data_IF_967750103608
#
_entry.id   IF_967750103608
#
_cell.length_a   1.000
_cell.length_b   1.000
_cell.length_c   1.000
_cell.angle_alpha   90.00
_cell.angle_beta   90.00
_cell.angle_gamma   90.00
#
_symmetry.space_group_name_H-M   'P 1'
#
loop_
_entity.id
_entity.type
_entity.pdbx_description
1 polymer ?
#
# COMPACT_ATOMS: atom_id res chain seq x y z
N UNK A 1 -12.60 30.11 -23.56
CA UNK A 1 -12.22 28.06 -24.26
C UNK A 1 -10.66 28.55 -23.62
N UNK A 2 -10.63 27.92 -22.13
CA UNK A 2 -8.80 27.47 -21.96
C UNK A 2 -9.26 25.91 -22.22
N UNK A 3 -8.96 25.41 -23.47
CA UNK A 3 -8.44 24.13 -23.40
C UNK A 3 -7.02 24.04 -23.34
N UNK A 4 -6.60 23.40 -22.15
CA UNK A 4 -5.40 22.98 -21.72
C UNK A 4 -5.37 21.48 -22.21
N UNK A 5 -4.56 21.43 -23.52
CA UNK A 5 -4.31 20.02 -23.97
C UNK A 5 -2.48 20.33 -23.35
N UNK A 6 -2.49 19.58 -22.40
CA UNK A 6 -1.48 18.87 -22.12
C UNK A 6 -1.01 17.15 -22.15
N UNK A 7 -1.06 17.06 -23.47
CA UNK A 7 -0.50 15.27 -23.23
C UNK A 7 0.33 15.04 -22.96
N UNK A 8 1.91 16.36 -22.83
CA UNK A 8 3.17 15.57 -22.99
C UNK A 8 4.22 15.83 -21.70
N UNK A 9 3.76 16.52 -20.79
CA UNK A 9 4.59 17.52 -19.86
C UNK A 9 5.38 16.95 -18.90
N UNK A 10 5.21 15.94 -18.12
CA UNK A 10 6.18 15.15 -16.83
C UNK A 10 5.38 13.59 -16.94
N UNK A 11 6.78 12.72 -16.71
CA UNK A 11 6.70 11.53 -16.31
C UNK A 11 6.78 10.74 -14.77
N UNK A 12 6.36 9.98 -14.24
CA UNK A 12 7.21 9.33 -12.58
C UNK A 12 6.75 8.54 -12.55
N UNK A 13 8.49 8.16 -12.31
CA UNK A 13 8.68 6.69 -12.48
C UNK A 13 8.67 5.82 -10.82
N UNK A 14 7.71 5.65 -10.41
CA UNK A 14 8.11 4.92 -9.09
C UNK A 14 8.23 3.56 -9.07
N UNK A 15 9.55 2.81 -8.42
CA UNK A 15 10.18 1.91 -8.68
C UNK A 15 9.53 1.31 -6.77
N UNK A 16 8.84 -0.12 -6.37
CA UNK A 16 9.09 -0.30 -5.50
C UNK A 16 9.52 -2.00 -5.69
N UNK A 17 10.38 -2.22 -4.68
CA UNK A 17 10.23 -3.29 -4.16
C UNK A 17 9.92 -4.14 -2.68
N UNK A 18 9.43 -4.91 -2.53
CA UNK A 18 8.56 -5.42 -1.24
C UNK A 18 9.23 -6.94 -1.57
N UNK A 19 9.28 -7.67 0.16
CA UNK A 19 9.84 -9.25 0.31
C UNK A 19 9.31 -9.20 1.66
N UNK A 20 8.64 -10.57 1.56
CA UNK A 20 8.57 -10.55 3.74
C UNK A 20 9.53 -11.26 3.93
N UNK A 21 10.01 -10.06 5.02
CA UNK A 21 11.04 -10.90 6.01
C UNK A 21 10.64 -11.83 6.78
N UNK A 22 11.74 -13.01 6.79
CA UNK A 22 11.73 -13.75 8.21
C UNK A 22 12.09 -13.84 9.09
N UNK A 23 10.88 -13.67 10.16
CA UNK A 23 11.08 -13.41 11.29
C UNK A 23 12.07 -14.20 12.31
N UNK A 24 13.04 -14.16 12.19
CA UNK A 24 13.69 -14.15 13.27
C UNK A 24 13.31 -13.98 14.95
N UNK A 25 12.20 -13.63 15.03
CA UNK A 25 11.74 -12.79 16.03
C UNK A 25 12.41 -13.44 17.11
N UNK A 26 12.84 -12.93 18.17
CA UNK A 26 13.14 -13.13 19.81
C UNK A 26 11.84 -13.09 20.62
N UNK A 27 11.39 -14.08 20.86
CA UNK A 27 10.31 -14.58 22.24
C UNK A 27 10.70 -14.00 23.07
N UNK A 28 10.47 -12.34 23.76
CA UNK A 28 11.25 -11.79 25.22
C UNK A 28 9.29 -12.31 26.17
N UNK A 29 9.70 -13.02 26.97
CA UNK A 29 9.21 -12.99 28.20
C UNK A 29 9.27 -12.25 28.89
N UNK A 30 8.99 -10.85 28.91
CA UNK A 30 8.78 -9.69 29.46
C UNK A 30 6.88 -9.82 30.03
N UNK A 31 6.95 -9.95 31.93
CA UNK A 31 5.76 -9.56 32.32
C UNK A 31 5.83 -8.10 32.65
N UNK A 32 4.33 -7.12 31.86
CA UNK A 32 4.38 -6.49 31.79
C UNK A 32 3.68 -5.81 33.33
N UNK A 33 4.51 -5.38 33.88
CA UNK A 33 3.58 -5.04 35.35
C UNK A 33 3.81 -3.19 34.75
N UNK A 34 2.31 -3.23 34.19
CA UNK A 34 1.64 -2.60 33.90
C UNK A 34 0.72 -1.41 34.86
N UNK A 35 1.55 -0.72 35.56
CA UNK A 35 1.09 0.59 36.98
C UNK A 35 0.02 1.40 36.60
N UNK A 36 -0.43 0.80 36.39
CA UNK A 36 -2.46 1.85 36.39
C UNK A 36 -3.22 1.66 37.62
N UNK A 37 -2.43 2.48 38.48
CA UNK A 37 -3.91 2.50 39.25
C UNK A 37 -3.96 1.22 40.29
N UNK A 38 -5.02 1.60 41.64
CA UNK A 38 -4.97 0.29 42.69
C UNK A 38 -5.46 -1.01 42.41
N UNK A 39 -5.52 -0.77 40.60
CA UNK A 39 -6.03 -2.37 40.02
C UNK A 39 -4.78 -3.41 39.82
N UNK A 40 -4.06 -4.33 40.25
CA UNK A 40 -3.08 -5.37 40.11
C UNK A 40 -4.19 -6.17 38.96
N UNK A 41 -4.47 -5.82 37.97
CA UNK A 41 -4.51 -7.21 37.15
C UNK A 41 -3.13 -7.77 36.61
N UNK A 42 -2.49 -9.05 37.33
CA UNK A 42 -1.36 -9.54 36.46
C UNK A 42 -2.05 -10.51 35.63
N UNK A 43 -2.12 -9.95 34.52
CA UNK A 43 -2.24 -10.40 32.93
C UNK A 43 -0.58 -10.46 32.79
N UNK A 44 -0.17 -11.70 33.09
CA UNK A 44 1.50 -12.03 32.48
C UNK A 44 1.05 -12.18 31.05
N UNK A 45 1.03 -11.38 29.99
CA UNK A 45 0.90 -11.82 28.80
C UNK A 45 2.14 -11.64 28.12
N UNK A 46 2.85 -12.71 27.86
CA UNK A 46 3.85 -12.80 26.98
C UNK A 46 3.76 -12.14 26.01
N UNK A 47 4.39 -11.34 25.74
CA UNK A 47 4.48 -10.23 24.62
C UNK A 47 5.63 -10.76 23.60
N UNK A 48 5.51 -10.54 22.10
CA UNK A 48 6.70 -10.91 21.44
C UNK A 48 7.17 -9.85 20.68
N UNK A 49 8.46 -9.61 21.06
CA UNK A 49 9.24 -8.44 20.26
C UNK A 49 9.85 -8.73 18.69
N UNK A 50 9.81 -8.55 17.74
CA UNK A 50 10.48 -8.25 16.32
C UNK A 50 11.41 -7.61 16.45
N UNK A 51 12.91 -7.55 16.04
CA UNK A 51 13.72 -6.78 15.86
C UNK A 51 14.16 -6.43 14.63
N UNK A 52 13.95 -5.88 14.02
CA UNK A 52 14.34 -5.29 12.59
C UNK A 52 15.11 -3.96 12.70
N UNK A 53 15.04 -3.16 13.88
CA UNK A 53 16.20 -1.76 14.26
C UNK A 53 15.74 -0.97 15.54
N UNK A 54 16.07 0.17 15.77
CA UNK A 54 15.16 0.90 16.96
C UNK A 54 13.73 1.63 16.47
N UNK A 55 13.17 2.13 17.12
CA UNK A 55 12.30 2.85 16.87
C UNK A 55 12.71 4.29 17.49
N UNK A 56 12.34 5.66 16.86
CA UNK A 56 12.51 7.17 17.43
C UNK A 56 12.14 7.07 18.51
N UNK A 57 12.45 7.62 19.83
CA UNK A 57 12.14 8.19 20.98
C UNK A 57 11.72 9.55 20.90
N UNK A 58 11.77 9.98 19.36
CA UNK A 58 11.23 11.38 18.97
C UNK A 58 9.69 11.39 18.78
N UNK A 59 9.18 10.30 18.54
CA UNK A 59 7.81 10.72 18.25
C UNK A 59 7.05 11.33 19.35
N UNK A 60 6.72 12.72 19.33
CA UNK A 60 5.89 13.57 20.01
C UNK A 60 4.28 13.42 19.57
N UNK A 61 3.82 12.34 18.48
CA UNK A 61 2.78 12.08 18.01
C UNK A 61 1.70 11.34 19.13
N UNK A 62 2.06 11.20 19.92
CA UNK A 62 1.04 10.68 20.97
C UNK A 62 0.55 8.90 21.03
N UNK A 63 1.36 8.07 20.36
CA UNK A 63 1.22 6.68 20.46
C UNK A 63 2.64 6.75 21.40
N UNK A 64 2.00 6.56 22.62
CA UNK A 64 2.58 5.80 23.58
C UNK A 64 3.32 4.88 23.67
N UNK A 65 4.58 4.61 23.30
CA UNK A 65 5.21 3.47 23.16
C UNK A 65 4.78 2.81 24.00
N UNK A 66 4.30 1.76 24.09
CA UNK A 66 3.83 0.69 25.05
C UNK A 66 5.61 0.49 25.92
N UNK A 67 5.75 1.23 26.89
CA UNK A 67 7.03 1.19 27.67
C UNK A 67 8.13 0.07 27.58
N UNK A 68 9.00 0.50 26.76
CA UNK A 68 9.74 -1.24 26.75
C UNK A 68 11.21 -1.40 27.16
N UNK A 69 10.38 -0.84 28.70
CA UNK A 69 11.34 -1.20 29.74
C UNK A 69 11.56 -3.04 30.17
N UNK A 70 12.97 -3.28 29.63
CA UNK A 70 12.95 -4.91 29.58
C UNK A 70 13.41 -5.35 28.36
N UNK A 71 13.00 -4.95 27.10
CA UNK A 71 12.99 -5.37 26.04
C UNK A 71 14.37 -5.01 25.08
N UNK A 72 14.94 -4.25 25.41
CA UNK A 72 16.11 -3.67 25.12
C UNK A 72 16.12 -2.87 23.67
N UNK A 73 17.54 -2.20 23.21
CA UNK A 73 16.72 -0.61 22.28
C UNK A 73 17.04 -0.86 21.12
N UNK A 74 16.33 -2.40 20.81
CA UNK A 74 16.37 -2.95 19.34
C UNK A 74 15.34 -3.52 18.82
N UNK A 75 13.81 -3.57 19.57
CA UNK A 75 12.81 -3.96 19.13
C UNK A 75 11.79 -2.91 18.74
N UNK A 76 11.31 -3.23 17.16
CA UNK A 76 11.11 -2.31 16.33
C UNK A 76 9.16 -2.14 16.41
N UNK A 77 8.83 -3.34 16.70
CA UNK A 77 7.43 -3.90 17.04
C UNK A 77 7.19 -4.81 18.13
N UNK A 78 6.22 -4.53 18.70
CA UNK A 78 5.49 -5.45 19.93
C UNK A 78 4.33 -6.21 19.50
N UNK A 79 3.98 -7.44 19.71
CA UNK A 79 2.78 -8.28 19.49
C UNK A 79 2.14 -8.80 20.81
N UNK A 80 1.26 -8.27 21.21
CA UNK A 80 0.34 -9.08 22.47
C UNK A 80 -0.21 -10.35 21.58
N UNK A 81 0.09 -11.39 22.49
CA UNK A 81 -0.64 -12.52 21.88
C UNK A 81 -1.85 -12.94 21.99
N UNK A 82 -2.70 -12.02 23.50
CA UNK A 82 -4.16 -11.86 23.90
C UNK A 82 -5.29 -11.23 22.66
N UNK A 83 -4.20 -10.92 21.93
CA UNK A 83 -5.00 -9.98 20.26
C UNK A 83 -5.69 -11.40 19.48
N UNK A 84 -5.00 -12.82 19.48
CA UNK A 84 -5.51 -13.88 19.25
C UNK A 84 -6.97 -14.66 19.49
N UNK A 85 -7.01 -14.27 20.89
CA UNK A 85 -8.01 -14.82 22.09
C UNK A 85 -9.19 -13.87 22.08
N UNK A 86 -9.05 -12.85 21.88
CA UNK A 86 -10.26 -11.46 21.50
C UNK A 86 -11.05 -11.17 20.91
N UNK A 87 -10.94 -12.05 19.78
CA UNK A 87 -11.27 -12.35 18.21
C UNK A 87 -11.40 -10.97 17.85
N UNK A 88 -10.27 -10.61 17.59
CA UNK A 88 -10.01 -9.46 16.59
C UNK A 88 -10.09 -10.06 15.47
N UNK A 89 -10.40 -9.30 14.11
CA UNK A 89 -9.59 -9.56 12.73
C UNK A 89 -8.37 -9.10 12.44
N UNK A 90 -7.89 -9.14 11.11
CA UNK A 90 -6.35 -8.51 10.77
C UNK A 90 -6.33 -7.32 11.63
N UNK A 91 -4.64 -7.06 11.66
CA UNK A 91 -4.28 -5.57 12.47
C UNK A 91 -3.10 -5.69 11.87
N UNK A 92 -3.28 -4.22 11.55
CA UNK A 92 -1.80 -4.07 10.29
C UNK A 92 -1.28 -2.60 11.08
N UNK A 93 0.19 -2.53 11.00
CA UNK A 93 1.08 -1.56 11.35
C UNK A 93 1.81 -0.96 10.18
N UNK A 94 2.35 -0.31 10.12
CA UNK A 94 3.53 0.79 8.79
C UNK A 94 3.78 1.77 9.74
N UNK A 95 5.43 1.25 9.59
CA UNK A 95 6.60 1.53 10.43
C UNK A 95 7.60 2.85 9.12
N UNK A 96 8.25 3.55 9.18
CA UNK A 96 9.00 3.64 8.12
C UNK A 96 10.47 4.67 8.46
N UNK A 97 11.36 4.76 7.94
CA UNK A 97 12.19 5.32 7.52
C UNK A 97 12.74 5.90 6.16
N UNK A 98 13.05 7.24 5.90
CA UNK A 98 13.12 8.01 4.50
C UNK A 98 15.05 8.48 4.59
N UNK A 99 15.37 7.57 3.32
CA UNK A 99 16.97 8.08 3.54
C UNK A 99 16.86 9.64 3.34
N UNK A 100 18.55 9.75 4.72
CA UNK A 100 19.04 11.33 4.55
C UNK A 100 17.49 12.46 4.79
N UNK A 101 16.90 11.71 5.67
CA UNK A 101 15.40 12.42 6.09
C UNK A 101 15.73 12.28 7.66
N UNK A 102 15.43 13.12 8.23
CA UNK A 102 14.98 13.21 10.18
C UNK A 102 13.42 12.82 10.01
N UNK A 103 12.69 12.92 8.72
CA UNK A 103 11.35 12.61 8.93
C UNK A 103 11.46 11.44 8.95
N UNK A 104 11.40 10.13 9.88
CA UNK A 104 11.33 8.54 10.04
C UNK A 104 10.84 8.18 11.37
N UNK A 105 10.32 7.44 11.38
CA UNK A 105 9.26 6.65 12.69
C UNK A 105 10.47 5.52 13.39
N UNK A 106 10.75 5.30 12.43
CA UNK A 106 11.70 3.90 12.88
C UNK A 106 13.71 4.13 12.33
N UNK A 107 14.67 3.23 12.63
CA UNK A 107 16.16 3.26 12.24
C UNK A 107 16.25 1.69 12.16
N UNK A 108 16.48 1.87 10.61
CA UNK A 108 16.49 0.19 10.27
C UNK A 108 17.49 -0.67 10.63
N UNK A 109 18.14 -1.58 10.45
CA UNK A 109 19.10 -2.32 10.82
C UNK A 109 19.83 -2.39 9.21
N UNK A 110 21.20 -2.41 9.11
CA UNK A 110 21.68 -2.57 7.68
C UNK A 110 21.26 -3.13 6.51
N UNK A 111 20.23 -4.17 6.89
CA UNK A 111 20.26 -5.04 5.99
C UNK A 111 18.84 -4.34 5.27
N UNK A 112 17.84 -3.43 6.11
CA UNK A 112 16.75 -3.04 5.25
C UNK A 112 16.94 -1.10 5.52
N UNK A 113 18.53 -0.85 5.23
CA UNK A 113 18.40 0.33 4.63
C UNK A 113 18.54 0.28 3.46
N UNK A 114 18.20 1.07 2.58
CA UNK A 114 18.40 0.93 1.09
C UNK A 114 18.45 2.76 0.45
N UNK A 115 19.80 3.07 -0.16
CA UNK A 115 20.17 3.76 -0.56
C UNK A 115 19.44 4.79 -1.38
N UNK A 116 18.90 6.21 -1.30
CA UNK A 116 18.22 6.35 -2.35
C UNK A 116 16.88 5.75 -1.92
N UNK A 117 16.32 5.16 -0.86
CA UNK A 117 14.77 4.73 -1.21
C UNK A 117 14.29 5.00 0.13
N UNK A 118 13.39 5.49 0.40
CA UNK A 118 12.32 5.22 1.68
C UNK A 118 12.39 3.89 2.08
N UNK A 119 12.08 3.22 3.30
CA UNK A 119 11.71 2.08 3.11
C UNK A 119 10.55 1.97 3.99
N UNK A 120 9.79 1.06 4.19
CA UNK A 120 8.28 1.00 5.04
C UNK A 120 8.25 -0.41 5.35
N UNK A 121 8.16 -0.60 6.91
CA UNK A 121 8.07 -1.96 7.00
C UNK A 121 6.36 -2.13 7.61
N UNK A 122 5.79 -2.83 7.43
CA UNK A 122 4.42 -3.42 7.71
C UNK A 122 4.70 -4.59 8.55
N UNK A 123 3.60 -4.51 9.29
CA UNK A 123 3.58 -6.09 10.10
C UNK A 123 1.80 -6.35 10.23
N UNK A 124 1.22 -7.52 9.72
CA UNK A 124 0.29 -7.91 9.78
C UNK A 124 0.00 -9.19 10.64
N UNK A 125 -0.98 -9.16 11.60
CA UNK A 125 -1.68 -10.18 12.62
C UNK A 125 -2.80 -10.59 11.92
N UNK A 126 -2.64 -12.22 11.86
CA UNK A 126 -4.36 -12.65 11.91
C UNK A 126 -4.56 -12.71 13.23
N UNK A 127 -4.27 -12.60 13.96
CA UNK A 127 -5.33 -12.54 15.30
C UNK A 127 -5.80 -13.81 15.08
N UNK A 128 -7.10 -13.73 15.56
CA UNK A 128 -7.85 -14.73 15.58
C UNK A 128 -8.34 -15.45 14.24
N UNK A 129 -7.87 -15.15 13.79
CA UNK A 129 -8.52 -15.58 11.97
C UNK A 129 -8.14 -16.94 12.12
N UNK A 130 -9.65 -17.36 11.44
CA UNK A 130 -9.50 -19.18 11.03
C UNK A 130 -9.73 -18.87 9.66
N UNK A 131 -9.19 -20.01 9.24
CA UNK A 131 -9.42 -20.44 7.49
C UNK A 131 -9.53 -21.78 7.51
N UNK A 132 -11.35 -21.65 6.61
CA UNK A 132 -11.70 -23.16 6.34
C UNK A 132 -10.59 -24.28 5.05
N UNK A 133 -9.37 -23.68 4.49
CA UNK A 133 -8.67 -24.50 3.97
C UNK A 133 -7.15 -24.02 4.80
N UNK A 134 -6.33 -24.87 4.44
CA UNK A 134 -4.64 -24.77 4.60
C UNK A 134 -4.38 -23.65 3.59
N UNK A 135 -3.34 -22.52 4.46
CA UNK A 135 -2.80 -21.33 3.72
C UNK A 135 -1.81 -21.29 3.63
N UNK A 136 -0.82 -21.39 2.45
CA UNK A 136 0.70 -21.30 2.48
C UNK A 136 1.17 -19.74 1.75
N UNK A 137 0.07 -19.04 1.82
CA UNK A 137 0.96 -17.93 1.54
C UNK A 137 1.84 -17.70 2.90
N UNK A 138 2.97 -17.01 2.65
CA UNK A 138 3.97 -16.65 3.41
C UNK A 138 3.66 -15.63 4.70
N UNK A 139 2.92 -14.37 4.21
CA UNK A 139 2.01 -13.32 5.54
C UNK A 139 0.94 -14.47 5.88
N UNK A 140 -0.21 -15.13 5.43
CA UNK A 140 -1.27 -15.30 5.93
C UNK A 140 -1.23 -17.17 6.30
N UNK A 141 0.17 -17.62 6.41
CA UNK A 141 0.32 -19.12 6.60
C UNK A 141 -0.32 -19.18 7.96
N UNK A 142 -1.30 -20.57 7.35
CA UNK A 142 -2.17 -21.27 8.34
C UNK A 142 -2.07 -22.83 8.11
N UNK A 143 -1.11 -23.57 8.90
CA UNK A 143 -1.50 -25.55 8.73
C UNK A 143 -1.82 -25.41 10.01
N UNK A 144 -2.22 -24.41 11.29
CA UNK A 144 -2.33 -25.28 12.38
C UNK A 144 -3.73 -26.06 12.58
N UNK A 145 -4.05 -27.38 11.95
CA UNK A 145 -5.14 -28.16 12.28
C UNK A 145 -6.27 -27.62 13.49
N UNK A 146 -7.35 -27.23 13.88
CA UNK A 146 -8.58 -27.07 14.49
C UNK A 146 -9.19 -27.92 14.35
N UNK A 147 -9.69 -28.95 14.77
CA UNK A 147 -10.97 -29.79 15.06
C UNK A 147 -12.01 -29.27 15.68
N UNK A 148 -13.39 -28.61 14.96
CA UNK A 148 -14.02 -27.62 15.82
C UNK A 148 -15.43 -28.44 15.98
N UNK A 149 -15.87 -29.43 15.37
CA UNK A 149 -16.76 -30.19 15.28
C UNK A 149 -16.23 -32.07 14.36
N UNK A 150 -17.38 -32.78 14.56
CA UNK A 150 -17.20 -34.06 14.23
C UNK A 150 -17.15 -33.28 12.13
N UNK A 151 -16.29 -33.99 11.76
CA UNK A 151 -15.55 -33.34 10.55
C UNK A 151 -15.75 -31.87 9.80
N UNK A 152 -15.43 -30.92 10.51
CA UNK A 152 -15.06 -30.13 10.59
C UNK A 152 -13.91 -29.24 11.21
N UNK A 153 -13.06 -28.89 10.16
CA UNK A 153 -11.50 -28.61 10.16
C UNK A 153 -11.01 -27.39 10.18
N UNK A 154 -10.64 -26.41 10.92
CA UNK A 154 -10.29 -24.83 10.32
C UNK A 154 -8.44 -24.35 10.50
N UNK A 155 -8.23 -23.86 10.31
CA UNK A 155 -6.58 -23.75 9.94
C UNK A 155 -6.28 -22.54 10.69
N UNK A 156 -5.55 -22.68 11.84
CA UNK A 156 -5.27 -21.16 12.65
C UNK A 156 -3.54 -20.79 12.10
N UNK A 157 -3.37 -19.53 11.71
CA UNK A 157 -2.31 -19.03 11.36
C UNK A 157 -1.10 -19.81 12.31
N UNK A 158 0.11 -19.89 11.46
CA UNK A 158 1.53 -20.28 12.36
C UNK A 158 2.13 -19.04 13.43
N UNK A 159 2.22 -18.16 12.48
CA UNK A 159 2.85 -17.00 12.50
C UNK A 159 2.09 -15.92 13.79
N UNK A 160 2.37 -15.30 14.30
CA UNK A 160 1.33 -14.14 15.72
C UNK A 160 1.63 -13.21 14.77
N UNK A 161 2.46 -12.71 14.06
CA UNK A 161 2.53 -11.53 13.32
C UNK A 161 3.75 -12.02 12.35
N UNK A 162 3.22 -11.38 10.88
CA UNK A 162 4.19 -11.24 9.61
C UNK A 162 4.46 -10.55 9.16
N UNK A 163 5.96 -9.64 8.47
CA UNK A 163 6.51 -8.99 8.23
C UNK A 163 6.68 -8.88 6.50
N UNK A 164 6.31 -7.35 6.04
CA UNK A 164 6.50 -6.93 4.95
C UNK A 164 7.73 -5.94 4.71
N UNK A 165 8.66 -5.70 4.30
CA UNK A 165 9.47 -4.49 3.83
C UNK A 165 9.65 -4.28 2.90
N UNK A 166 9.35 -3.32 2.14
CA UNK A 166 9.35 -2.60 0.76
C UNK A 166 10.34 -1.66 1.16
N UNK A 167 10.83 -1.13 -0.06
CA UNK A 167 12.03 0.19 -0.41
C UNK A 167 11.20 0.63 -1.75
N UNK A 168 10.73 1.99 -1.60
CA UNK A 168 10.56 2.92 -2.82
C UNK A 168 10.96 4.08 -3.00
N UNK A 169 11.45 3.96 -4.23
CA UNK A 169 12.07 5.45 -5.02
C UNK A 169 11.05 5.87 -6.25
N UNK A 170 11.51 7.25 -6.60
CA UNK A 170 10.75 7.88 -7.25
C UNK A 170 11.65 8.46 -8.56
N UNK A 171 11.46 9.31 -9.44
CA UNK A 171 12.32 9.45 -10.74
C UNK A 171 11.06 10.29 -11.05
N UNK A 172 11.70 11.77 -11.52
CA UNK A 172 10.53 12.78 -12.19
C UNK A 172 11.44 12.52 -13.51
N UNK A 173 10.80 12.87 -14.61
CA UNK A 173 11.65 12.69 -15.94
C UNK A 173 10.31 13.87 -16.65
N UNK A 174 11.07 14.57 -17.84
CA UNK A 174 10.27 15.34 -19.11
C UNK A 174 10.47 14.68 -20.11
N UNK A 175 9.64 14.24 -20.65
CA UNK A 175 9.69 13.28 -22.03
C UNK A 175 9.72 13.91 -22.89
N UNK A 176 9.84 14.72 -22.69
CA UNK A 176 10.40 16.26 -24.27
C UNK A 176 11.64 15.96 -24.64
N UNK A 177 12.13 16.45 -23.32
CA UNK A 177 13.81 16.50 -23.41
C UNK A 177 14.48 15.01 -22.86
N UNK A 178 13.76 14.10 -22.29
CA UNK A 178 14.23 12.80 -22.02
C UNK A 178 15.23 12.77 -20.95
N UNK A 179 15.45 13.81 -20.37
CA UNK A 179 15.90 14.32 -18.45
C UNK A 179 15.03 13.75 -17.82
N UNK A 180 15.57 13.30 -16.90
CA UNK A 180 15.25 12.66 -15.78
C UNK A 180 15.87 13.36 -13.83
N UNK A 181 15.77 13.64 -12.77
CA UNK A 181 16.43 13.57 -11.47
C UNK A 181 16.82 12.04 -11.12
N UNK A 182 17.86 11.95 -10.36
CA UNK A 182 18.28 10.81 -9.46
C UNK A 182 16.55 10.45 -8.89
N UNK A 183 16.93 8.64 -8.90
CA UNK A 183 16.58 8.40 -8.14
C UNK A 183 16.10 8.91 -6.71
N UNK A 184 14.79 9.42 -5.91
CA UNK A 184 14.69 10.25 -4.74
C UNK A 184 13.91 8.63 -4.03
N UNK A 185 14.53 9.06 -2.23
CA UNK A 185 13.67 9.10 -1.45
C UNK A 185 12.14 9.35 -1.60
N UNK A 186 12.61 10.79 -1.27
CA UNK A 186 11.51 11.23 -0.70
C UNK A 186 10.74 12.22 -1.84
N UNK A 187 9.94 12.95 -2.21
CA UNK A 187 9.70 14.29 -3.09
C UNK A 187 9.62 15.61 -2.12
N UNK A 188 10.71 15.91 -2.80
CA UNK A 188 11.16 17.50 -1.84
C UNK A 188 11.18 18.41 -2.68
N UNK A 189 11.59 19.75 -2.29
CA UNK A 189 12.13 21.12 -2.97
C UNK A 189 13.22 20.78 -4.13
N UNK A 190 14.20 19.85 -3.91
CA UNK A 190 14.90 19.65 -5.08
C UNK A 190 14.27 19.22 -6.42
N UNK A 191 13.07 18.59 -6.42
CA UNK A 191 12.11 18.05 -7.42
C UNK A 191 11.68 18.99 -8.53
N UNK A 192 11.60 20.45 -7.51
CA UNK A 192 11.00 21.87 -7.67
C UNK A 192 12.36 22.86 -8.28
N UNK A 193 13.65 22.82 -7.68
CA UNK A 193 14.40 22.90 -7.88
C UNK A 193 15.20 22.31 -9.72
N UNK A 194 15.03 21.52 -9.37
CA UNK A 194 15.64 20.55 -10.23
C UNK A 194 14.67 20.75 -11.94
N UNK A 195 13.58 21.31 -11.91
CA UNK A 195 12.51 21.91 -13.43
C UNK A 195 13.15 22.67 -13.69
N UNK A 196 14.45 23.64 -14.06
CA UNK A 196 14.73 23.74 -15.12
C UNK A 196 15.74 23.53 -15.82
N UNK A 197 16.52 22.19 -15.04
CA UNK A 197 17.38 21.10 -15.49
C UNK A 197 16.89 20.39 -16.08
N UNK A 198 15.59 20.22 -16.04
CA UNK A 198 14.63 19.08 -16.77
C UNK A 198 14.26 19.94 -18.47
N UNK A 199 14.02 20.81 -18.00
CA UNK A 199 13.65 21.71 -19.15
C UNK A 199 12.17 22.07 -18.98
N UNK A 200 11.22 21.67 -17.48
CA UNK A 200 10.00 22.43 -17.12
C UNK A 200 10.45 24.20 -16.98
N UNK A 201 9.25 24.26 -17.76
CA UNK A 201 8.67 26.00 -17.61
C UNK A 201 8.86 26.23 -16.34
N UNK A 202 8.55 27.60 -15.50
CA UNK A 202 8.00 28.10 -14.76
C UNK A 202 6.50 27.62 -14.03
N UNK A 203 5.84 27.70 -14.93
CA UNK A 203 4.11 27.68 -14.93
C UNK A 203 4.36 26.15 -14.69
N UNK A 204 4.90 25.21 -15.58
CA UNK A 204 4.41 23.78 -15.27
C UNK A 204 5.09 23.05 -13.86
N UNK A 205 5.97 23.62 -13.49
CA UNK A 205 6.96 23.42 -12.14
C UNK A 205 5.71 24.17 -10.93
N UNK A 206 5.04 24.86 -10.59
CA UNK A 206 4.61 25.66 -10.21
C UNK A 206 2.86 25.11 -9.63
N UNK A 207 2.24 24.67 -11.29
CA UNK A 207 0.80 24.36 -11.22
C UNK A 207 0.86 22.59 -11.61
N UNK A 208 1.62 22.31 -11.72
CA UNK A 208 1.60 20.85 -11.97
C UNK A 208 2.62 19.99 -10.85
N UNK A 209 3.97 20.14 -10.75
CA UNK A 209 5.22 19.49 -10.50
C UNK A 209 5.09 19.33 -8.56
N UNK A 210 4.70 20.86 -8.49
CA UNK A 210 4.39 21.25 -6.86
C UNK A 210 3.45 20.65 -6.66
N UNK A 211 2.04 20.67 -7.08
CA UNK A 211 0.94 20.06 -6.37
C UNK A 211 0.93 18.86 -6.37
N UNK A 212 1.75 17.93 -7.30
CA UNK A 212 1.85 16.60 -7.58
C UNK A 212 3.25 16.21 -6.16
N UNK A 213 4.68 16.72 -5.97
CA UNK A 213 4.91 16.69 -5.17
C UNK A 213 4.52 16.99 -3.39
N UNK A 214 3.66 17.74 -3.36
CA UNK A 214 3.00 17.86 -2.18
C UNK A 214 2.02 16.65 -2.01
N UNK A 215 1.51 16.42 -3.15
CA UNK A 215 0.60 15.22 -2.77
C UNK A 215 0.71 14.08 -2.37
N UNK A 216 2.20 13.72 -3.26
CA UNK A 216 2.92 12.60 -2.69
C UNK A 216 3.15 12.56 -1.50
N UNK A 217 3.82 13.70 -0.62
CA UNK A 217 4.61 13.68 0.51
C UNK A 217 3.55 13.40 1.49
N UNK A 218 2.55 13.54 1.53
CA UNK A 218 0.98 13.13 2.55
C UNK A 218 1.26 11.46 2.72
N UNK A 219 1.12 10.86 1.12
CA UNK A 219 1.19 9.38 1.26
C UNK A 219 1.77 8.79 1.04
N UNK A 220 3.49 9.21 1.10
CA UNK A 220 4.69 8.42 1.25
C UNK A 220 5.70 8.60 2.45
N UNK A 221 5.97 7.42 3.12
CA UNK A 221 6.29 6.01 2.27
C UNK A 221 5.12 5.55 2.27
N UNK A 222 4.97 3.86 1.69
CA UNK A 222 3.91 3.27 1.73
C UNK A 222 3.02 2.99 3.13
N UNK A 223 3.99 2.37 4.42
CA UNK A 223 3.75 2.83 5.56
C UNK A 223 2.22 3.93 6.08
N UNK A 224 2.11 4.87 5.84
CA UNK A 224 2.00 5.84 6.50
C UNK A 224 0.42 5.69 5.97
N UNK A 225 0.39 5.42 4.64
CA UNK A 225 -1.03 4.80 3.95
C UNK A 225 -2.09 3.84 4.38
N UNK A 226 -0.29 2.78 4.62
CA UNK A 226 -1.35 1.20 5.67
C UNK A 226 -1.49 1.52 6.82
N UNK A 227 -0.68 2.25 7.78
CA UNK A 227 -1.25 2.81 9.23
C UNK A 227 -2.47 3.42 9.18
N UNK A 228 -2.89 4.20 7.97
CA UNK A 228 -3.95 5.02 8.14
C UNK A 228 -5.30 4.15 7.75
N UNK A 229 -5.06 3.37 7.27
CA UNK A 229 -6.34 2.52 6.69
C UNK A 229 -6.25 1.32 7.80
N UNK A 230 -5.28 0.47 8.28
CA UNK A 230 -4.72 -0.66 8.85
C UNK A 230 -5.57 -1.98 8.48
N UNK A 231 -6.48 -2.64 9.14
CA UNK A 231 -6.71 -4.11 8.09
C UNK A 231 -7.79 -3.95 7.25
N UNK A 232 -8.84 -2.64 7.52
CA UNK A 232 -9.84 -2.14 5.91
C UNK A 232 -8.80 -2.31 4.82
N UNK A 233 -7.76 -1.81 4.59
CA UNK A 233 -6.48 -1.89 3.41
C UNK A 233 -6.21 -3.13 2.68
N UNK A 234 -6.41 -4.46 3.61
CA UNK A 234 -6.39 -5.33 3.00
C UNK A 234 -7.52 -6.29 1.96
N UNK A 235 -6.80 -6.73 0.94
CA UNK A 235 -7.69 -7.45 0.67
C UNK A 235 -8.52 -8.79 1.34
N UNK A 236 -7.65 -9.79 1.70
CA UNK A 236 -8.02 -10.75 2.43
C UNK A 236 -9.04 -10.51 3.39
N UNK A 237 -9.14 -8.83 3.69
CA UNK A 237 -10.10 -8.59 4.93
C UNK A 237 -11.65 -8.73 4.02
N UNK A 238 -11.47 -8.77 3.12
CA UNK A 238 -13.12 -8.47 2.40
C UNK A 238 -13.66 -9.93 2.17
N UNK A 239 -12.87 -11.20 2.02
CA UNK A 239 -13.77 -12.41 2.60
C UNK A 239 -13.72 -12.71 3.66
N UNK A 240 -13.24 -11.98 4.85
CA UNK A 240 -13.61 -12.46 6.29
C UNK A 240 -15.00 -12.67 6.58
N UNK A 241 -16.10 -13.37 7.08
CA UNK A 241 -16.65 -13.44 7.41
C UNK A 241 -16.87 -13.72 8.93
N UNK A 242 -17.01 -12.59 9.96
CA UNK A 242 -16.37 -12.18 11.39
C UNK A 242 -14.85 -13.37 11.14
N UNK A 243 -14.32 -14.20 12.13
CA UNK A 243 -12.88 -14.87 12.02
C UNK A 243 -13.04 -15.45 11.35
N UNK A 244 -13.80 -15.63 10.44
CA UNK A 244 -13.28 -17.05 9.09
C UNK A 244 -13.36 -16.55 7.76
N UNK A 245 -12.15 -16.49 7.35
CA UNK A 245 -11.22 -16.58 6.47
C UNK A 245 -11.88 -17.52 5.03
N UNK A 246 -12.14 -17.07 4.14
CA UNK A 246 -12.30 -18.02 2.19
C UNK A 246 -10.59 -18.51 2.63
N UNK A 247 -11.09 -19.30 1.43
CA UNK A 247 -9.44 -19.26 0.92
C UNK A 247 -8.92 -18.26 0.12
N UNK A 248 -7.48 -18.48 0.39
CA UNK A 248 -6.48 -17.24 -0.21
C UNK A 248 -5.90 -17.37 -1.40
N UNK A 249 -4.99 -16.84 -1.77
CA UNK A 249 -4.30 -17.25 -3.02
C UNK A 249 -2.55 -17.45 -2.61
N UNK A 250 -2.28 -18.22 -3.01
CA UNK A 250 -0.92 -18.64 -2.32
C UNK A 250 0.56 -17.54 -2.40
N UNK A 251 -0.49 -16.55 -3.53
CA UNK A 251 0.49 -15.43 -3.53
C UNK A 251 -0.41 -14.00 -2.97
N UNK A 252 -1.13 -13.60 -2.54
CA UNK A 252 -2.09 -13.01 -1.21
C UNK A 252 -0.98 -11.70 -1.19
N UNK A 253 -0.05 -11.96 -0.43
CA UNK A 253 0.99 -11.06 0.12
C UNK A 253 1.26 -10.03 -1.22
N UNK A 254 1.11 -10.65 -2.42
CA UNK A 254 2.13 -9.76 -3.68
C UNK A 254 0.59 -9.28 -4.24
N UNK A 255 -1.11 -9.37 -4.16
CA UNK A 255 -1.85 -9.01 -4.02
C UNK A 255 -2.17 -7.85 -3.35
N UNK A 256 -2.01 -7.84 -1.88
CA UNK A 256 -1.86 -7.26 -0.95
C UNK A 256 -1.12 -5.65 -1.09
N UNK A 257 0.54 -6.48 -1.76
CA UNK A 257 0.94 -5.15 -1.70
C UNK A 257 0.57 -4.42 -3.08
N UNK A 258 0.36 -4.64 -3.83
CA UNK A 258 0.02 -4.36 -5.22
C UNK A 258 -1.38 -3.11 -5.47
N UNK A 259 -2.28 -3.61 -4.15
CA UNK A 259 -3.40 -2.83 -4.00
C UNK A 259 -2.93 -2.11 -2.86
N UNK A 260 -1.87 -1.75 -2.07
CA UNK A 260 -2.11 -0.80 -1.26
C UNK A 260 -1.21 0.07 -2.32
N UNK A 261 -0.26 -0.29 -3.06
CA UNK A 261 0.88 0.80 -3.98
C UNK A 261 -0.49 1.41 -4.96
N UNK A 262 -1.49 0.52 -5.15
CA UNK A 262 -2.28 1.10 -6.17
C UNK A 262 -3.35 2.30 -5.58
N UNK A 263 -3.72 1.75 -4.58
CA UNK A 263 -4.53 2.71 -3.83
C UNK A 263 -3.56 4.00 -3.17
N UNK A 264 -2.62 4.26 -2.81
CA UNK A 264 -1.72 5.69 -2.80
C UNK A 264 -1.59 6.24 -3.98
N UNK A 265 -1.43 5.50 -5.41
CA UNK A 265 -1.55 6.32 -6.65
C UNK A 265 -2.60 7.16 -6.98
N UNK A 266 -3.70 6.05 -6.22
CA UNK A 266 -5.39 6.76 -6.51
C UNK A 266 -5.52 7.76 -5.67
N UNK A 267 -4.97 7.62 -4.23
CA UNK A 267 -5.18 8.83 -3.35
C UNK A 267 -4.35 10.27 -4.21
N UNK A 268 -3.21 10.24 -4.17
CA UNK A 268 -2.89 11.19 -5.28
C UNK A 268 -3.26 11.63 -6.30
N UNK A 269 -3.98 10.65 -7.45
CA UNK A 269 -4.58 11.48 -8.32
C UNK A 269 -5.95 12.01 -8.00
N UNK A 270 -6.94 11.65 -6.58
CA UNK A 270 -7.58 12.28 -6.45
C UNK A 270 -7.60 13.74 -6.09
N UNK A 271 -6.06 14.08 -5.43
CA UNK A 271 -5.50 15.13 -4.33
C UNK A 271 -5.55 15.67 -5.45
N UNK A 272 -4.87 15.78 -6.75
CA UNK A 272 -4.78 16.38 -8.27
C UNK A 272 -5.85 17.05 -8.69
N UNK A 273 -6.65 16.07 -9.05
CA UNK A 273 -7.76 16.39 -9.50
C UNK A 273 -9.04 17.26 -8.64
N UNK A 274 -8.83 17.34 -7.39
CA UNK A 274 -9.04 18.37 -6.60
C UNK A 274 -8.57 19.59 -6.75
N UNK A 275 -7.15 19.96 -6.45
CA UNK A 275 -6.47 20.67 -6.64
C UNK A 275 -6.76 21.40 -8.31
N UNK A 276 -7.21 21.20 -9.62
CA UNK A 276 -7.09 21.36 -10.43
C UNK A 276 -8.58 21.57 -10.77
N UNK A 277 -9.91 21.01 -9.48
CA UNK A 277 -11.32 21.94 -9.50
C UNK A 277 -11.35 23.08 -8.41
N UNK A 278 -9.97 23.63 -8.66
CA UNK A 278 -9.70 24.18 -6.90
C UNK A 278 -10.35 24.50 -5.47
N UNK A 279 -10.62 23.05 -5.40
CA UNK A 279 -10.45 22.59 -4.29
C UNK A 279 -9.21 22.68 -3.49
N UNK A 280 -8.51 23.55 -2.53
CA UNK A 280 -7.26 23.61 -1.75
C UNK A 280 -6.97 22.65 -1.52
N UNK A 281 -5.76 21.47 -1.67
CA UNK A 281 -4.64 20.68 -0.32
C UNK A 281 -5.33 20.45 0.46
N UNK A 282 -5.33 21.45 1.09
CA UNK A 282 -5.39 21.27 2.61
C UNK A 282 -6.60 20.73 2.76
N UNK A 283 -8.45 21.24 1.87
CA UNK A 283 -9.46 20.78 2.21
C UNK A 283 -9.80 19.68 2.11
N UNK A 284 -8.87 18.62 1.61
CA UNK A 284 -9.28 17.29 1.12
C UNK A 284 -8.92 16.54 3.09
N UNK A 285 -10.18 16.23 3.38
CA UNK A 285 -9.82 15.50 4.85
C UNK A 285 -8.74 14.08 4.40
N UNK A 286 -7.98 13.82 5.24
CA UNK A 286 -7.16 12.24 5.25
C UNK A 286 -8.52 11.53 4.69
N UNK A 287 -8.34 10.87 3.91
CA UNK A 287 -9.13 9.88 3.05
C UNK A 287 -9.87 8.87 3.63
N UNK A 288 -10.87 9.54 4.46
CA UNK A 288 -12.24 8.43 5.15
C UNK A 288 -13.00 7.73 4.41
N UNK A 289 -12.72 6.63 4.52
CA UNK A 289 -14.05 6.27 2.79
C UNK A 289 -15.27 7.02 3.66
N UNK A 290 -15.82 7.73 2.47
CA UNK A 290 -17.43 8.45 2.79
C UNK A 290 -18.21 7.49 3.27
N UNK A 291 -18.25 7.21 4.43
CA UNK A 291 -19.93 6.30 4.62
C UNK A 291 -20.97 7.45 4.49
N UNK A 292 -21.75 7.17 3.81
CA UNK A 292 -23.00 7.43 3.24
C UNK A 292 -23.74 8.85 4.13
N UNK A 293 -23.63 9.90 3.28
CA UNK A 293 -24.06 11.27 3.39
C UNK A 293 -24.76 11.38 2.04
N UNK A 294 -26.01 11.54 1.65
CA UNK A 294 -26.38 11.58 0.17
C UNK A 294 -26.88 13.15 -0.26
N UNK A 295 -26.57 14.53 0.87
CA UNK A 295 -26.92 15.80 0.63
C UNK A 295 -26.32 16.37 0.23
N UNK A 296 -24.86 16.64 -0.06
CA UNK A 296 -24.44 17.62 -0.35
C UNK A 296 -23.76 17.79 -2.48
N UNK A 297 -24.79 18.78 -2.36
CA UNK A 297 -24.81 19.00 -4.29
C UNK A 297 -23.66 19.79 -4.41
N UNK A 298 -22.72 19.35 -4.91
CA UNK A 298 -21.38 19.31 -5.41
C UNK A 298 -20.98 18.95 -6.96
N UNK A 299 -22.37 20.03 -7.96
CA UNK A 299 -21.80 19.61 -9.18
C UNK A 299 -21.85 20.52 -9.95
N UNK A 300 -21.04 21.48 -10.41
CA UNK A 300 -20.72 22.42 -11.75
C UNK A 300 -19.32 22.81 -12.08
N UNK A 301 -18.58 21.76 -12.51
CA UNK A 301 -17.34 21.49 -13.00
C UNK A 301 -16.48 20.55 -13.94
N UNK A 302 -15.87 20.28 -14.84
CA UNK A 302 -16.09 19.39 -15.74
C UNK A 302 -15.39 17.96 -15.44
N UNK A 303 -15.76 16.83 -15.32
CA UNK A 303 -15.92 15.66 -15.27
C UNK A 303 -14.17 15.21 -15.87
N UNK A 304 -12.79 14.97 -14.97
CA UNK A 304 -12.17 14.34 -15.46
C UNK A 304 -12.35 12.56 -15.87
N UNK A 305 -12.64 12.41 -16.84
CA UNK A 305 -12.99 10.66 -17.33
C UNK A 305 -11.65 10.16 -17.17
N UNK A 306 -10.81 9.10 -16.20
CA UNK A 306 -9.25 8.24 -16.16
C UNK A 306 -10.14 6.98 -16.59
N UNK A 307 -9.52 6.75 -17.76
CA UNK A 307 -9.54 5.29 -18.50
C UNK A 307 -8.67 4.78 -18.15
N UNK A 308 -8.96 3.67 -17.63
CA UNK A 308 -7.84 2.59 -17.21
C UNK A 308 -8.20 1.32 -17.72
N UNK A 309 -7.55 1.21 -19.16
CA UNK A 309 -7.55 -0.43 -19.75
C UNK A 309 -5.98 -0.71 -20.10
N UNK A 310 -5.39 -1.63 -19.21
CA UNK A 310 -5.01 -2.67 -19.79
C UNK A 310 -4.26 -3.49 -18.24
N UNK A 311 -4.29 -4.70 -17.99
CA UNK A 311 -3.79 -5.45 -16.73
C UNK A 311 -2.38 -5.72 -17.91
N UNK A 312 -1.36 -5.68 -17.26
CA UNK A 312 0.23 -6.91 -17.09
C UNK A 312 0.36 -6.99 -15.85
N UNK A 313 0.69 -8.79 -16.34
CA UNK A 313 2.14 -8.93 -15.01
C UNK A 313 3.20 -9.28 -15.72
N UNK A 314 4.05 -9.28 -14.50
CA UNK A 314 5.37 -10.15 -14.65
C UNK A 314 6.15 -9.32 -12.81
N UNK A 315 6.54 -10.47 -12.60
CA UNK A 315 7.44 -9.70 -11.36
C UNK A 315 8.72 -9.38 -11.88
N UNK A 316 8.62 -8.11 -11.88
CA UNK A 316 9.83 -7.12 -11.65
C UNK A 316 9.71 -6.07 -12.11
N UNK A 317 9.35 -5.17 -10.76
CA UNK A 317 8.22 -4.15 -10.78
C UNK A 317 9.23 -3.15 -11.95
N UNK A 318 9.08 -2.56 -12.69
CA UNK A 318 9.53 -1.49 -14.09
C UNK A 318 7.69 -1.28 -14.30
N UNK A 319 7.15 -0.65 -13.67
CA UNK A 319 5.79 -0.15 -14.05
C UNK A 319 5.92 1.23 -14.91
N UNK A 320 5.73 1.46 -16.44
CA UNK A 320 5.86 2.39 -16.91
C UNK A 320 4.29 3.09 -16.98
N UNK A 321 3.75 3.84 -16.18
CA UNK A 321 2.54 4.12 -16.74
C UNK A 321 2.46 5.22 -17.75
N UNK A 322 2.51 4.99 -18.71
CA UNK A 322 2.16 6.04 -20.01
C UNK A 322 0.50 6.39 -20.17
N UNK A 323 0.01 7.82 -19.78
CA UNK A 323 -0.92 8.19 -19.60
C UNK A 323 -1.08 8.56 -21.10
N UNK A 324 -2.08 8.19 -22.24
CA UNK A 324 -2.60 8.40 -23.44
C UNK A 324 -3.73 9.22 -23.56
N UNK A 325 -4.28 10.14 -23.89
CA UNK A 325 -5.76 10.47 -23.33
C UNK A 325 -6.05 10.96 -24.74
N UNK A 326 -6.81 10.15 -25.67
CA UNK A 326 -7.91 10.34 -27.04
C UNK A 326 -9.02 11.17 -26.67
N UNK A 327 -8.84 12.61 -27.48
CA UNK A 327 -10.55 13.28 -27.44
C UNK A 327 -11.15 13.06 -28.99
N UNK A 328 -12.09 11.95 -28.73
CA UNK A 328 -12.94 12.23 -29.90
C UNK A 328 -13.89 13.64 -29.86
N UNK A 329 -13.93 13.96 -31.13
CA UNK A 329 -14.40 15.46 -30.85
C UNK A 329 -16.16 15.44 -31.45
N UNK A 330 -16.88 14.87 -30.99
CA UNK A 330 -18.48 14.62 -32.26
C UNK A 330 -19.33 15.86 -31.77
N UNK A 331 -19.72 16.79 -33.09
CA UNK A 331 -20.66 17.77 -33.18
C UNK A 331 -21.90 17.35 -33.71
N UNK A 332 -22.79 17.96 -33.24
CA UNK A 332 -24.57 17.49 -33.71
C UNK A 332 -25.15 16.01 -33.44
N UNK A 333 -26.48 16.73 -33.12
CA UNK A 333 -27.79 16.12 -33.21
C UNK A 333 -27.99 15.03 -33.50
N UNK A 334 -27.93 14.06 -33.08
CA UNK A 334 -28.31 12.41 -33.49
C UNK A 334 -29.75 12.32 -32.68
N UNK A 335 -30.71 12.83 -33.15
CA UNK A 335 -32.28 12.75 -32.28
C UNK A 335 -32.34 11.14 -31.87
N UNK A 336 -33.00 10.82 -31.08
CA UNK A 336 -33.60 9.95 -29.93
C UNK A 336 -34.64 9.09 -30.79
N UNK A 337 -33.88 8.23 -31.64
CA UNK A 337 -34.91 6.65 -32.16
C UNK A 337 -33.87 6.18 -33.23
N UNK A 338 -33.54 4.99 -32.41
CA UNK A 338 -33.02 3.40 -32.97
C UNK A 338 -31.99 3.03 -32.14
N UNK A 339 -33.04 3.00 -30.41
CA UNK A 339 -32.59 1.95 -29.58
C UNK A 339 -33.32 0.81 -29.49
N UNK A 340 -33.98 0.52 -30.51
CA UNK A 340 -34.36 -1.54 -30.75
C UNK A 340 -33.88 -2.49 -31.43
N UNK A 341 -32.44 -1.94 -31.96
CA UNK A 341 -31.58 -2.59 -32.58
C UNK A 341 -30.55 -3.44 -31.97
N UNK A 342 -30.17 -3.53 -30.83
CA UNK A 342 -28.89 -3.90 -30.23
C UNK A 342 -29.49 -5.31 -29.35
N UNK A 343 -29.15 -6.45 -30.05
CA UNK A 343 -29.23 -7.44 -29.66
C UNK A 343 -27.79 -8.28 -28.98
N UNK A 344 -27.53 -8.55 -28.23
CA UNK A 344 -25.81 -9.05 -27.60
C UNK A 344 -25.87 -10.61 -28.20
N UNK A 345 -25.25 -10.96 -28.87
CA UNK A 345 -24.66 -12.56 -29.49
C UNK A 345 -23.82 -12.55 -28.35
N UNK A 346 -24.16 -13.30 -27.20
CA UNK A 346 -22.94 -14.23 -26.36
C UNK A 346 -22.40 -15.37 -27.03
N UNK A 347 -21.14 -15.01 -27.19
CA UNK A 347 -20.41 -16.49 -27.34
C UNK A 347 -19.40 -16.79 -26.37
N UNK A 348 -19.49 -17.29 -25.96
CA UNK A 348 -18.23 -17.96 -24.40
C UNK A 348 -17.20 -18.95 -25.90
N UNK A 349 -16.21 -18.62 -25.78
CA UNK A 349 -15.39 -19.19 -26.20
C UNK A 349 -14.37 -19.95 -24.82
N UNK A 350 -13.97 -20.86 -24.49
CA UNK A 350 -13.26 -21.71 -23.05
C UNK A 350 -11.66 -21.46 -24.12
N UNK A 351 -10.68 -21.21 -23.52
CA UNK A 351 -9.34 -21.76 -23.38
C UNK A 351 -9.15 -21.98 -22.42
N UNK A 352 -8.42 -23.29 -22.77
CA UNK A 352 -7.67 -24.43 -22.01
C UNK A 352 -6.41 -23.87 -22.16
N UNK A 353 -5.88 -24.21 -21.01
CA UNK A 353 -4.01 -23.75 -20.73
C UNK A 353 -3.54 -25.00 -20.52
N UNK A 354 -2.99 -25.43 -22.14
CA UNK A 354 -1.80 -26.78 -21.97
C UNK A 354 -0.70 -26.05 -21.73
N UNK A 355 0.19 -26.75 -20.37
CA UNK A 355 1.44 -27.10 -20.36
C UNK A 355 2.74 -27.46 -20.86
N UNK A 356 3.29 -26.82 -21.81
CA UNK A 356 4.79 -27.71 -22.33
C UNK A 356 5.64 -26.92 -21.66
N UNK A 357 6.53 -28.32 -20.82
CA UNK A 357 7.71 -28.58 -20.39
C UNK A 357 8.78 -27.73 -21.24
N UNK A 358 9.58 -26.95 -21.01
CA UNK A 358 10.91 -26.86 -21.74
C UNK A 358 11.77 -27.10 -20.43
N UNK A 359 12.25 -28.23 -20.86
CA UNK A 359 14.00 -28.38 -20.18
C UNK A 359 15.16 -27.88 -20.74
N UNK A 360 15.93 -26.82 -20.28
CA UNK A 360 17.40 -26.75 -20.71
C UNK A 360 18.30 -27.06 -19.82
N UNK A 361 19.16 -28.31 -20.28
CA UNK A 361 20.42 -28.54 -19.76
C UNK A 361 21.48 -28.42 -20.68
N UNK A 362 22.24 -27.40 -20.30
CA UNK A 362 23.52 -27.49 -20.74
C UNK A 362 24.17 -27.00 -19.46
N UNK A 363 25.20 -28.23 -18.51
CA UNK A 363 26.31 -28.01 -18.71
C UNK A 363 27.63 -28.36 -19.13
N UNK A 364 28.30 -27.29 -19.11
CA UNK A 364 30.00 -27.26 -19.77
C UNK A 364 31.14 -28.56 -19.81
N UNK A 365 31.04 -29.46 -20.86
CA UNK A 365 32.26 -30.06 -20.87
C UNK A 365 32.19 -30.72 -22.64
#
# INVERSE_FOLDING_TARGET
MLGFNHPENFTVQHRMNCSVLDVGGRIFDSALNTRTGNYYANYSSRLRGYEFGSLNDASESGYNPVHTEGFGVNVTEVYNPLSAIVQYEYTVSGIYYIWNSDVRTWNPTLALRVMNASTSLIGISANSIEYYTPQHDPVFLALIIRDVAPGVRLYAPIQHRSFIGCAEDMQFCNPSTKLCTGFIAEPNSEVIEAGGRLGWTKAQVKEIIQPYVQALTRFHPLAVMVSARGASGLLASAVLQQRYSADLSEEQWKLEVRNMFETKHTAVKFMLDAHATGAGLESIPNLRILTNNPEDGFCKKPLYVINTSEPYTSIRFAALIVTISLCAADSQDVKLADLDKLTPNVAMSSVGSEWERGVDVSDPN
#
